data_IF_868646333551
#
_entry.id   IF_868646333551
#
_cell.length_a   1.000
_cell.length_b   1.000
_cell.length_c   1.000
_cell.angle_alpha   90.00
_cell.angle_beta   90.00
_cell.angle_gamma   90.00
#
_symmetry.space_group_name_H-M   'P 1'
#
loop_
_entity.id
_entity.type
_entity.pdbx_description
1 polymer ?
#
# COMPACT_ATOMS: atom_id res chain seq x y z
N UNK A 1 -10.90 -16.56 -0.23
CA UNK A 1 -10.49 -15.65 -1.15
C UNK A 1 -9.42 -16.50 -2.01
N UNK A 2 -9.26 -16.43 -2.91
CA UNK A 2 -7.64 -16.33 -3.81
C UNK A 2 -6.92 -15.41 -3.94
N UNK A 3 -6.33 -14.58 -3.17
CA UNK A 3 -5.67 -13.60 -3.25
C UNK A 3 -4.30 -13.73 -4.30
N UNK A 4 -3.74 -13.11 -5.00
CA UNK A 4 -3.02 -13.03 -5.91
C UNK A 4 -1.73 -12.65 -5.24
N UNK A 5 -0.57 -13.12 -6.10
CA UNK A 5 0.78 -13.78 -4.88
C UNK A 5 1.17 -12.58 -4.52
N UNK A 6 1.53 -11.74 -5.52
CA UNK A 6 2.08 -10.29 -5.22
C UNK A 6 1.49 -9.77 -3.97
N UNK A 7 0.35 -9.55 -3.92
CA UNK A 7 -0.93 -9.30 -2.78
C UNK A 7 -0.46 -9.81 -1.87
N UNK A 8 -1.04 -11.12 -1.61
CA UNK A 8 -0.15 -12.20 -0.47
C UNK A 8 0.88 -11.84 -0.09
N UNK A 9 1.89 -11.82 -0.96
CA UNK A 9 3.20 -11.41 -0.18
C UNK A 9 3.69 -9.79 0.48
N UNK A 10 2.86 -8.95 -0.22
CA UNK A 10 2.74 -7.32 0.32
C UNK A 10 2.00 -7.65 1.83
N UNK A 11 1.16 -8.09 1.37
CA UNK A 11 0.39 -8.10 2.86
C UNK A 11 1.67 -8.84 4.25
N UNK A 12 1.97 -10.13 3.82
CA UNK A 12 2.78 -10.51 4.09
C UNK A 12 3.92 -10.27 4.98
N UNK A 13 4.65 -9.39 3.84
CA UNK A 13 5.64 -8.67 4.17
C UNK A 13 5.10 -7.24 5.52
N UNK A 14 3.77 -6.70 5.11
CA UNK A 14 3.19 -5.56 6.52
C UNK A 14 3.13 -6.51 7.78
N UNK A 15 3.06 -7.47 7.85
CA UNK A 15 2.67 -7.72 8.97
C UNK A 15 4.23 -8.33 9.88
N UNK A 16 5.28 -8.01 9.19
CA UNK A 16 6.56 -8.31 9.19
C UNK A 16 6.67 -6.77 10.49
N UNK A 17 5.96 -5.86 10.09
CA UNK A 17 6.36 -4.32 10.10
C UNK A 17 8.26 -3.95 10.12
N UNK A 18 8.63 -4.81 9.01
CA UNK A 18 10.15 -4.40 8.52
C UNK A 18 10.16 -3.37 7.40
N UNK A 19 10.53 -2.05 7.12
CA UNK A 19 10.49 -1.65 5.75
C UNK A 19 10.88 -2.13 4.75
N UNK A 20 12.31 -2.62 5.33
CA UNK A 20 13.19 -3.21 3.99
C UNK A 20 12.48 -4.89 3.37
N UNK A 21 11.36 -5.84 4.34
CA UNK A 21 10.89 -6.68 3.57
C UNK A 21 9.75 -5.92 3.15
N UNK A 22 9.58 -5.13 3.05
CA UNK A 22 7.91 -4.54 2.64
C UNK A 22 8.21 -4.34 1.44
N UNK A 23 9.66 -3.46 1.40
CA UNK A 23 10.01 -2.57 0.27
C UNK A 23 11.11 -3.78 -0.73
N UNK A 24 11.26 -4.62 -0.64
CA UNK A 24 11.64 -6.10 -1.38
C UNK A 24 10.06 -6.55 -2.16
N UNK A 25 9.12 -6.46 -1.42
CA UNK A 25 7.79 -6.74 -2.45
C UNK A 25 7.85 -5.72 -3.84
N UNK A 26 8.69 -4.44 -4.34
CA UNK A 26 8.86 -3.64 -5.60
C UNK A 26 9.84 -4.00 -5.89
N UNK A 27 9.96 -3.73 -7.31
CA UNK A 27 10.81 -3.56 -8.39
C UNK A 27 12.16 -2.71 -7.89
N UNK A 28 13.00 -2.56 -9.06
CA UNK A 28 14.35 -1.38 -8.38
C UNK A 28 13.58 0.02 -8.75
N UNK A 29 13.35 -0.08 -9.92
CA UNK A 29 12.47 1.01 -10.79
C UNK A 29 10.70 1.13 -10.57
N UNK A 30 10.38 1.13 -9.71
CA UNK A 30 9.12 0.96 -9.42
C UNK A 30 8.38 2.17 -9.40
N UNK A 31 7.35 2.46 -10.07
CA UNK A 31 6.40 3.79 -10.00
C UNK A 31 5.12 3.70 -9.38
N UNK A 32 4.72 4.29 -8.58
CA UNK A 32 3.66 5.17 -8.44
C UNK A 32 3.24 5.93 -8.73
N UNK A 33 1.63 6.16 -9.13
CA UNK A 33 1.11 7.09 -9.57
C UNK A 33 -0.09 7.48 -8.58
N UNK A 34 -0.75 8.67 -7.91
CA UNK A 34 -1.52 9.04 -7.04
C UNK A 34 -2.45 9.76 -7.66
N UNK A 35 -3.13 9.37 -8.60
CA UNK A 35 -4.10 10.25 -8.98
C UNK A 35 -5.13 11.34 -8.24
N UNK A 36 -5.35 11.21 -7.05
CA UNK A 36 -6.23 11.67 -6.07
C UNK A 36 -5.39 12.94 -5.55
N UNK A 37 -4.19 12.45 -5.30
CA UNK A 37 -2.75 13.62 -4.81
C UNK A 37 -1.20 13.06 -5.63
N UNK A 38 -1.17 14.02 -6.82
CA UNK A 38 -0.40 13.37 -7.74
C UNK A 38 1.07 13.90 -7.08
N UNK A 39 0.83 14.73 -5.97
CA UNK A 39 2.46 14.75 -4.96
C UNK A 39 2.88 14.27 -4.32
N UNK A 40 1.88 12.62 -4.37
CA UNK A 40 2.29 11.47 -3.26
C UNK A 40 2.58 10.54 -4.58
N UNK A 41 2.87 11.17 -6.06
CA UNK A 41 3.55 10.17 -6.79
C UNK A 41 5.09 10.16 -6.97
N UNK A 42 6.12 9.00 -6.83
CA UNK A 42 6.96 8.85 -7.45
C UNK A 42 7.91 7.47 -8.29
N UNK A 43 8.97 7.48 -8.55
CA UNK A 43 9.60 6.60 -8.62
C UNK A 43 11.22 5.99 -7.43
N UNK A 44 11.25 4.81 -7.92
CA UNK A 44 12.43 3.93 -7.29
C UNK A 44 12.03 3.36 -5.43
N UNK A 45 12.30 2.08 -5.57
CA UNK A 45 11.84 1.41 -3.90
C UNK A 45 12.87 1.98 -3.11
N UNK A 46 13.68 2.77 -3.07
CA UNK A 46 14.31 3.03 -2.34
C UNK A 46 13.45 4.30 -1.58
N UNK A 47 12.53 4.89 -2.29
CA UNK A 47 11.21 5.92 -1.76
C UNK A 47 10.34 5.03 -1.05
N UNK A 48 9.93 3.73 -1.61
CA UNK A 48 9.03 3.31 -0.83
C UNK A 48 9.75 2.42 0.84
N UNK A 49 10.79 2.40 0.44
CA UNK A 49 11.78 1.90 1.89
C UNK A 49 11.50 3.45 2.81
N UNK A 50 11.90 4.12 2.46
CA UNK A 50 11.37 6.01 3.39
C UNK A 50 10.32 5.66 3.60
N UNK A 51 9.61 5.43 2.52
CA UNK A 51 8.00 5.90 3.12
C UNK A 51 7.29 4.98 4.33
N UNK A 52 7.52 3.51 4.30
CA UNK A 52 7.12 2.53 5.30
C UNK A 52 8.07 3.05 6.32
N UNK A 53 9.02 3.51 5.97
CA UNK A 53 9.83 3.81 7.65
C UNK A 53 9.45 4.51 8.37
N UNK A 54 9.03 5.33 7.50
CA UNK A 54 8.08 6.99 8.11
C UNK A 54 6.62 6.25 8.73
N UNK A 55 5.72 4.85 7.76
CA UNK A 55 4.67 5.04 8.58
C UNK A 55 5.09 3.83 9.75
N UNK A 56 5.65 3.12 9.57
CA UNK A 56 6.25 2.18 10.81
C UNK A 56 6.55 2.78 11.99
N UNK A 57 7.65 3.69 11.64
CA UNK A 57 7.62 4.49 12.79
C UNK A 57 6.49 5.40 13.55
N UNK A 58 5.93 5.56 12.87
CA UNK A 58 4.38 6.17 13.46
C UNK A 58 3.40 4.99 13.98
N UNK A 59 3.20 4.09 13.19
CA UNK A 59 2.28 3.17 13.51
C UNK A 59 3.10 1.72 13.36
N UNK A 60 3.30 1.43 14.55
CA UNK A 60 4.33 0.51 15.17
C UNK A 60 3.40 -0.91 14.93
N UNK A 61 2.55 -1.07 15.34
CA UNK A 61 1.38 -2.31 15.27
C UNK A 61 0.73 -2.64 14.01
N UNK A 62 1.07 -1.44 13.13
CA UNK A 62 0.30 -1.69 11.62
C UNK A 62 -0.08 -3.35 11.29
N UNK A 63 -1.63 -3.41 10.99
CA UNK A 63 -2.00 -4.83 10.18
C UNK A 63 -2.39 -4.61 8.60
N UNK A 64 -2.18 -5.17 7.99
CA UNK A 64 -3.18 -5.06 6.66
C UNK A 64 -4.18 -6.11 6.09
N UNK A 65 -5.05 -6.18 6.05
CA UNK A 65 -6.33 -7.11 5.46
C UNK A 65 -6.85 -6.66 3.61
N UNK A 66 -6.48 -7.82 2.96
CA UNK A 66 -6.90 -7.70 1.44
C UNK A 66 -8.50 -7.95 1.47
N UNK A 67 -9.18 -7.33 1.49
CA UNK A 67 -10.88 -6.86 0.90
C UNK A 67 -11.02 -7.94 0.15
N UNK A 68 -10.60 -7.61 -0.99
CA UNK A 68 -11.33 -7.90 -2.49
C UNK A 68 -10.10 -7.66 -3.19
N UNK A 69 -10.15 -8.85 -4.54
CA UNK A 69 -9.20 -8.83 -5.20
C UNK A 69 -9.26 -9.41 -6.79
N UNK A 70 -9.14 -8.82 -7.69
CA UNK A 70 -9.43 -9.42 -9.07
C UNK A 70 -7.88 -9.00 -10.12
N UNK A 71 -7.49 -9.72 -11.29
CA UNK A 71 -6.13 -9.89 -12.15
C UNK A 71 -7.10 -10.02 -13.69
N UNK A 72 -6.85 -8.67 -13.91
CA UNK A 72 -7.29 -7.89 -15.62
C UNK A 72 -6.40 -8.27 -16.87
N UNK A 73 -5.41 -9.34 -17.07
CA UNK A 73 -4.24 -9.22 -18.07
C UNK A 73 -3.45 -9.06 -16.78
N UNK A 74 -2.17 -8.13 -17.10
CA UNK A 74 -1.00 -7.95 -16.11
C UNK A 74 -1.62 -6.98 -15.14
N UNK A 75 -2.85 -6.44 -15.05
CA UNK A 75 -3.14 -5.40 -13.53
C UNK A 75 -3.96 -6.65 -12.40
N UNK A 76 -3.35 -6.06 -11.38
CA UNK A 76 -3.89 -6.57 -9.96
C UNK A 76 -4.39 -5.83 -9.34
N UNK A 77 -6.30 -6.04 -9.31
CA UNK A 77 -6.99 -5.04 -9.04
C UNK A 77 -7.22 -5.27 -7.11
N UNK A 78 -6.76 -5.12 -5.78
CA UNK A 78 -6.73 -5.13 -4.66
C UNK A 78 -7.90 -3.60 -3.84
N UNK A 79 -8.90 -4.36 -3.07
CA UNK A 79 -8.67 -4.00 -1.91
C UNK A 79 -8.36 -3.67 -0.48
N UNK A 80 -7.81 -2.84 -0.17
CA UNK A 80 -7.16 -3.20 0.93
C UNK A 80 -7.99 -2.48 2.75
N UNK A 81 -7.37 -2.51 3.61
CA UNK A 81 -7.85 -2.33 5.12
C UNK A 81 -6.35 -2.20 5.77
N UNK A 82 -5.93 -0.99 6.20
CA UNK A 82 -4.88 -1.14 6.76
C UNK A 82 -5.00 -0.22 7.67
N UNK A 83 -4.65 -0.63 9.32
CA UNK A 83 -4.90 -0.68 10.45
C UNK A 83 -3.65 -0.32 11.27
N UNK A 84 -3.77 0.76 12.25
CA UNK A 84 -3.00 0.84 13.46
C UNK A 84 -3.20 1.98 14.56
N UNK A 85 -2.77 1.82 15.46
CA UNK A 85 -2.72 2.87 16.61
C UNK A 85 -1.42 3.91 16.20
N UNK A 86 -2.23 5.33 16.18
CA UNK A 86 -1.03 6.42 15.60
C UNK A 86 -0.72 7.11 16.71
N UNK A 87 0.75 7.50 17.13
CA UNK A 87 1.22 7.74 18.11
C UNK A 87 0.57 9.51 18.44
N UNK A 88 0.20 10.02 17.29
CA UNK A 88 -0.32 11.45 17.69
C UNK A 88 -1.29 12.17 17.24
N UNK A 89 -2.42 11.04 17.49
CA UNK A 89 -3.54 11.30 17.34
C UNK A 89 -4.35 11.14 15.45
N UNK A 90 -2.97 10.94 14.92
CA UNK A 90 -3.81 10.63 13.12
C UNK A 90 -5.00 10.02 12.93
N UNK A 91 -5.10 9.77 11.76
CA UNK A 91 -6.10 8.94 11.31
C UNK A 91 -5.38 6.94 11.45
N UNK A 92 -6.49 6.31 12.15
CA UNK A 92 -5.96 4.88 12.67
C UNK A 92 -6.29 3.99 11.94
N UNK A 93 -6.73 4.50 9.93
CA UNK A 93 -6.77 3.68 9.27
C UNK A 93 -6.45 4.06 7.68
N UNK A 94 -6.28 3.23 7.02
CA UNK A 94 -5.56 3.45 5.41
C UNK A 94 -6.64 2.55 4.99
N UNK A 95 -7.36 3.24 3.71
CA UNK A 95 -8.36 2.37 3.39
C UNK A 95 -8.32 2.41 1.40
N UNK A 96 -8.96 1.68 1.11
CA UNK A 96 -9.28 1.71 -0.68
C UNK A 96 -8.76 1.16 -1.46
N UNK A 97 -8.35 1.36 -2.89
CA UNK A 97 -7.93 0.64 -4.11
C UNK A 97 -6.25 0.76 -4.16
N UNK A 98 -5.61 -0.25 -4.20
CA UNK A 98 -4.41 -0.32 -5.10
C UNK A 98 -4.36 -1.30 -6.63
N UNK A 99 -4.26 -0.67 -7.53
CA UNK A 99 -4.09 -1.45 -8.62
C UNK A 99 -2.07 -1.20 -9.36
N UNK A 100 -1.68 -2.24 -9.64
CA UNK A 100 -0.46 -2.90 -10.50
C UNK A 100 -0.32 -3.67 -11.04
N UNK A 101 0.59 -3.64 -11.75
CA UNK A 101 1.33 -5.38 -12.13
C UNK A 101 2.57 -5.80 -11.71
N UNK A 102 2.99 -6.40 -11.97
CA UNK A 102 4.53 -7.10 -11.81
C UNK A 102 4.79 -6.90 -12.55
N UNK A 103 6.90 -7.01 -12.37
CA UNK A 103 7.51 -7.83 -13.36
C UNK A 103 7.75 -9.31 -13.05
N UNK A 104 8.87 -9.71 -14.49
CA UNK A 104 8.54 -11.08 -14.51
C UNK A 104 9.23 -11.99 -13.50
N UNK A 105 9.95 -11.29 -12.20
CA UNK A 105 10.45 -11.84 -10.95
C UNK A 105 8.73 -11.89 -9.89
N UNK A 106 7.57 -11.17 -10.15
CA UNK A 106 6.71 -11.31 -9.34
C UNK A 106 6.56 -9.98 -8.39
N UNK A 107 8.00 -9.08 -8.68
CA UNK A 107 7.71 -7.64 -7.96
C UNK A 107 6.60 -6.79 -8.60
N UNK A 108 5.87 -5.79 -7.66
CA UNK A 108 5.11 -4.88 -8.29
C UNK A 108 6.44 -3.76 -8.85
N UNK A 109 5.62 -3.21 -9.71
CA UNK A 109 6.49 -2.66 -10.98
C UNK A 109 6.40 -1.01 -11.34
N UNK A 110 5.13 -1.24 -11.36
CA UNK A 110 4.23 -0.14 -11.49
C UNK A 110 2.10 0.10 -10.57
N UNK A 111 2.21 0.90 -9.88
CA UNK A 111 0.82 1.05 -9.38
C UNK A 111 0.39 2.19 -9.40
N UNK A 112 -1.25 1.93 -9.30
CA UNK A 112 -1.98 3.17 -9.03
C UNK A 112 -2.58 2.93 -7.74
N UNK A 113 -2.28 4.11 -6.93
CA UNK A 113 -2.55 4.01 -5.39
C UNK A 113 -3.69 5.04 -5.32
N UNK A 114 -5.01 4.71 -4.48
CA UNK A 114 -6.28 5.25 -4.50
C UNK A 114 -6.40 5.14 -2.74
N UNK A 115 -5.37 4.15 -1.72
CA UNK A 115 -6.24 4.20 -0.53
C UNK A 115 -5.73 6.12 0.50
N UNK A 116 -6.82 6.35 1.18
CA UNK A 116 -6.66 7.28 2.04
C UNK A 116 -6.55 7.17 3.05
N UNK A 117 -6.45 7.94 4.29
CA UNK A 117 -6.61 8.29 5.69
C UNK A 117 -8.27 8.05 6.00
N UNK A 118 -9.04 6.90 6.44
CA UNK A 118 -9.97 7.06 7.02
C UNK A 118 -10.32 8.25 7.95
N UNK A 119 -10.95 9.35 7.43
CA UNK A 119 -11.78 10.49 8.13
C UNK A 119 -13.19 10.15 8.33
N UNK A 120 -12.99 9.78 10.13
CA UNK A 120 -14.28 9.58 10.48
C UNK A 120 -15.07 10.73 11.24
N UNK A 121 -14.39 11.73 11.20
CA UNK A 121 -15.06 13.15 11.18
C UNK A 121 -15.22 13.94 10.70
N UNK A 122 -14.93 13.39 9.72
CA UNK A 122 -15.33 14.73 8.29
C UNK A 122 -16.34 15.33 7.76
N UNK A 123 -17.26 16.34 7.73
CA UNK A 123 -18.01 17.06 7.76
C UNK A 123 -18.91 16.17 6.07
N UNK A 124 -19.82 15.74 5.91
CA UNK A 124 -20.19 15.03 4.95
C UNK A 124 -19.91 15.62 3.60
N UNK A 125 -18.88 15.15 2.70
CA UNK A 125 -18.61 16.10 1.38
C UNK A 125 -19.93 15.38 0.69
N UNK A 126 -19.94 16.27 -0.42
CA UNK A 126 -20.91 16.70 -1.00
C UNK A 126 -22.36 15.72 -1.51
#
# INVERSE_FOLDING_TARGET
>A
MNHPESAIRLRDAIATRDPAVIAACFSEDYVTIAPQNPSLSFTGRDTVLRNWTAIIARMPDITAAILRSSVNGEDIWTEWDMRGTVSDGGPDALVGTAIWSTDEGGLISESRFYLAPVNRNAPRAF
#
